data_IF_185584628387
#
_entry.id   IF_185584628387
#
_cell.length_a   1.000
_cell.length_b   1.000
_cell.length_c   1.000
_cell.angle_alpha   90.00
_cell.angle_beta   90.00
_cell.angle_gamma   90.00
#
_symmetry.space_group_name_H-M   'P 1'
#
loop_
_entity.id
_entity.type
_entity.pdbx_description
1 polymer ?
#
# COMPACT_ATOMS: atom_id res chain seq x y z
N UNK A 1 -3.98 4.11 -12.75
CA UNK A 1 -4.52 5.09 -12.28
C UNK A 1 -3.75 6.52 -12.57
N UNK A 2 -4.49 7.37 -13.54
CA UNK A 2 -3.89 8.79 -13.92
C UNK A 2 -3.39 9.49 -12.56
N UNK A 3 -1.98 9.74 -12.42
CA UNK A 3 -1.39 10.42 -11.50
C UNK A 3 -1.87 11.86 -11.46
N UNK A 4 -2.82 12.28 -12.46
CA UNK A 4 -3.22 13.68 -12.62
C UNK A 4 -4.16 14.05 -11.54
N UNK A 5 -3.73 14.95 -11.08
CA UNK A 5 -4.56 15.80 -10.13
C UNK A 5 -5.58 16.57 -10.51
N UNK A 6 -6.42 16.53 -10.55
CA UNK A 6 -7.89 17.27 -10.95
C UNK A 6 -8.17 18.53 -10.96
N UNK A 7 -7.04 19.21 -9.76
CA UNK A 7 -6.95 20.30 -9.49
C UNK A 7 -5.87 21.01 -9.88
N UNK A 8 -4.46 20.69 -9.83
CA UNK A 8 -3.43 20.63 -10.07
C UNK A 8 -2.80 20.77 -11.39
N UNK A 9 -3.18 19.68 -12.00
CA UNK A 9 -2.97 19.56 -13.13
C UNK A 9 -1.80 18.69 -13.22
N UNK A 10 -0.88 18.29 -11.56
CA UNK A 10 0.55 17.98 -11.67
C UNK A 10 0.48 16.27 -11.30
N UNK A 11 1.41 15.88 -11.77
CA UNK A 11 1.68 14.37 -11.73
C UNK A 11 2.43 14.22 -10.15
N UNK A 12 1.62 13.79 -9.73
CA UNK A 12 1.81 13.63 -8.19
C UNK A 12 1.95 12.12 -7.56
N UNK A 13 3.17 11.54 -7.60
CA UNK A 13 2.94 10.03 -7.09
C UNK A 13 2.81 10.30 -5.25
N UNK A 14 1.28 9.68 -5.32
CA UNK A 14 1.02 9.74 -3.89
C UNK A 14 1.63 8.91 -3.10
N UNK A 15 2.76 8.42 -3.29
CA UNK A 15 2.86 7.36 -2.73
C UNK A 15 2.58 6.84 -0.80
N UNK A 16 3.51 8.12 0.15
CA UNK A 16 3.14 8.48 1.51
C UNK A 16 1.76 8.06 1.84
N UNK A 17 0.85 8.73 1.33
CA UNK A 17 -0.70 8.41 1.75
C UNK A 17 -1.16 7.05 1.08
N UNK A 18 -0.53 6.55 -0.03
CA UNK A 18 -0.51 5.10 -0.13
C UNK A 18 -0.21 4.09 0.70
N UNK A 19 0.97 4.22 1.13
CA UNK A 19 1.79 3.54 2.29
C UNK A 19 0.61 4.25 3.67
N UNK A 20 0.42 4.80 3.86
CA UNK A 20 -0.49 4.80 5.28
C UNK A 20 -1.67 4.40 5.43
N UNK A 21 -2.55 3.81 3.68
CA UNK A 21 -3.51 3.31 4.25
C UNK A 21 -3.05 1.15 4.18
N UNK A 22 -1.84 0.94 3.21
CA UNK A 22 -1.18 0.21 3.35
C UNK A 22 -0.99 -0.07 4.87
N UNK A 23 -0.53 0.18 5.84
CA UNK A 23 -0.41 0.28 7.03
C UNK A 23 -1.59 -0.03 8.32
N UNK A 24 -2.59 1.16 7.54
CA UNK A 24 -4.13 0.73 8.29
C UNK A 24 -4.69 -0.91 7.74
N UNK A 25 -4.93 -1.19 6.62
CA UNK A 25 -4.94 -2.74 6.24
C UNK A 25 -4.12 -3.79 7.30
N UNK A 26 -2.81 -3.59 6.97
CA UNK A 26 -2.01 -4.25 8.05
C UNK A 26 -2.43 -4.45 9.89
N UNK A 27 -2.77 -3.21 10.35
CA UNK A 27 -3.14 -3.52 11.22
C UNK A 27 -5.23 -3.91 11.52
N UNK A 28 -5.76 -3.55 10.75
CA UNK A 28 -7.13 -3.87 10.63
C UNK A 28 -7.24 -5.59 10.25
N UNK A 29 -6.43 -5.68 9.90
CA UNK A 29 -6.12 -7.34 9.58
C UNK A 29 -5.55 -8.12 11.00
N UNK A 30 -4.51 -7.11 11.58
CA UNK A 30 -4.28 -7.98 13.07
C UNK A 30 -5.69 -7.90 14.22
N UNK A 31 -6.40 -7.29 13.97
CA UNK A 31 -7.28 -7.04 15.22
C UNK A 31 -8.22 -7.97 14.75
N UNK A 32 -8.40 -8.44 13.18
CA UNK A 32 -9.72 -9.44 12.87
C UNK A 32 -8.77 -10.59 13.01
N UNK A 33 -7.63 -11.04 13.01
CA UNK A 33 -7.06 -11.80 13.38
C UNK A 33 -6.78 -12.40 14.98
N UNK A 34 -6.50 -11.49 15.49
CA UNK A 34 -6.75 -11.90 16.82
C UNK A 34 -7.80 -11.84 17.53
N UNK A 35 -9.52 -11.66 16.85
CA UNK A 35 -10.83 -11.70 16.84
C UNK A 35 -10.94 -13.01 16.19
N UNK A 36 -10.15 -13.88 16.09
CA UNK A 36 -10.61 -15.36 14.93
C UNK A 36 -11.85 -15.16 13.89
N UNK A 37 -12.10 -14.04 13.64
CA UNK A 37 -13.08 -14.19 12.65
C UNK A 37 -12.94 -14.35 11.25
N UNK A 38 -11.49 -14.39 11.25
CA UNK A 38 -11.60 -15.02 9.63
C UNK A 38 -10.89 -16.54 9.32
N UNK A 39 -11.04 -16.90 8.60
CA UNK A 39 -10.32 -18.60 8.41
C UNK A 39 -9.29 -18.36 7.59
N UNK A 40 -8.73 -19.91 8.15
CA UNK A 40 -7.23 -19.87 6.93
C UNK A 40 -7.05 -19.54 6.18
N UNK A 41 -7.62 -19.93 5.40
CA UNK A 41 -7.76 -19.18 3.68
C UNK A 41 -8.27 -18.06 3.34
N UNK A 42 -8.82 -17.31 4.03
CA UNK A 42 -9.03 -15.49 4.16
C UNK A 42 -7.46 -14.65 4.46
N UNK A 43 -6.98 -15.60 5.75
CA UNK A 43 -5.89 -14.83 6.35
C UNK A 43 -4.96 -15.18 5.19
N UNK A 44 -4.57 -16.30 4.00
CA UNK A 44 -3.12 -16.47 3.60
C UNK A 44 -3.54 -15.06 2.08
N UNK A 45 -4.96 -15.43 1.83
CA UNK A 45 -5.91 -14.41 1.01
C UNK A 45 -4.94 -13.00 1.45
N UNK A 46 -5.64 -12.72 2.63
CA UNK A 46 -5.27 -11.01 2.99
C UNK A 46 -3.82 -10.39 3.31
N UNK A 47 -3.12 -11.61 3.34
CA UNK A 47 -1.60 -11.29 4.06
C UNK A 47 -1.23 -11.51 2.62
N UNK A 48 -1.22 -12.28 1.72
CA UNK A 48 -0.98 -11.99 -0.11
C UNK A 48 -1.50 -10.15 -0.52
N UNK A 49 -2.80 -9.57 -0.29
CA UNK A 49 -2.99 -8.77 -0.38
C UNK A 49 -2.27 -7.32 0.15
N UNK A 50 -2.16 -7.23 1.34
CA UNK A 50 -1.10 -6.35 2.22
C UNK A 50 0.42 -6.13 1.19
N UNK A 51 0.87 -7.48 1.56
CA UNK A 51 1.99 -7.54 0.71
C UNK A 51 2.04 -7.15 -0.62
N UNK A 52 1.28 -7.36 -1.59
CA UNK A 52 1.11 -6.99 -3.32
C UNK A 52 1.17 -5.08 -2.61
N UNK A 53 0.33 -4.66 -1.91
CA UNK A 53 0.41 -3.61 -1.67
C UNK A 53 1.58 -2.40 -1.06
N UNK A 54 2.08 -3.49 -0.07
CA UNK A 54 3.51 -3.13 0.42
C UNK A 54 4.31 -2.59 -0.56
N UNK A 55 4.40 -3.99 -1.80
CA UNK A 55 4.95 -4.03 -3.05
C UNK A 55 5.29 -2.75 -4.02
N UNK A 56 3.67 -2.62 -4.36
CA UNK A 56 3.66 -1.34 -5.14
C UNK A 56 3.78 -0.23 -4.57
N UNK A 57 3.33 0.14 -3.46
CA UNK A 57 4.15 1.56 -2.64
C UNK A 57 5.78 1.58 -2.64
N UNK A 58 6.70 0.42 -2.75
CA UNK A 58 7.88 0.36 -2.17
C UNK A 58 8.22 0.71 -3.95
N UNK A 59 7.65 -0.22 -4.95
CA UNK A 59 7.86 0.11 -6.31
C UNK A 59 7.70 1.39 -6.69
N UNK A 60 6.69 2.24 -6.35
CA UNK A 60 6.46 3.75 -6.80
C UNK A 60 7.17 4.67 -6.22
N UNK A 61 7.91 4.07 -4.73
CA UNK A 61 8.94 5.01 -3.76
C UNK A 61 10.10 5.60 -4.28
N UNK A 62 10.60 4.12 -5.35
CA UNK A 62 11.87 4.45 -6.05
C UNK A 62 12.11 4.95 -7.17
N UNK A 63 10.39 5.60 -8.15
CA UNK A 63 10.14 6.57 -8.88
C UNK A 63 10.16 7.88 -8.27
N UNK A 64 10.19 8.38 -6.84
CA UNK A 64 10.28 9.56 -6.28
C UNK A 64 11.52 9.81 -6.51
N UNK A 65 12.13 11.48 -5.95
CA UNK A 65 13.35 12.03 -5.73
C UNK A 65 13.67 11.48 -4.69
N UNK A 66 13.09 10.48 -3.14
CA UNK A 66 13.38 10.50 -2.15
C UNK A 66 13.57 8.86 -1.68
N UNK A 67 13.60 8.20 -3.19
CA UNK A 67 13.62 6.63 -2.80
C UNK A 67 14.80 6.54 -3.43
N UNK A 68 16.01 7.48 -4.40
CA UNK A 68 16.91 7.48 -5.05
C UNK A 68 16.90 7.10 -6.19
N UNK A 69 17.16 7.18 -7.25
CA UNK A 69 17.34 6.28 -8.72
C UNK A 69 18.31 5.61 -8.17
N UNK A 70 17.76 3.77 -8.28
CA UNK A 70 18.40 2.95 -8.45
C UNK A 70 19.10 3.33 -10.20
N UNK A 71 20.16 3.62 -10.22
CA UNK A 71 20.64 3.63 -11.21
C UNK A 71 20.47 2.20 -12.66
#
# INVERSE_FOLDING_TARGET
QETSDPKSGKNITMVHPAYDQCIKASHIFNILDARSVISVTERQAYIGRVRGLAKQCADAFILTPAGGKVK
#
